data_IF_500628882756
#
_entry.id   IF_500628882756
#
_cell.length_a   1.000
_cell.length_b   1.000
_cell.length_c   1.000
_cell.angle_alpha   90.00
_cell.angle_beta   90.00
_cell.angle_gamma   90.00
#
_symmetry.space_group_name_H-M   'P 1'
#
loop_
_entity.id
_entity.type
_entity.pdbx_description
1 polymer ?
#
# COMPACT_ATOMS: atom_id res chain seq x y z
N UNK A 1 -72.78 4.52 31.66
CA UNK A 1 -72.95 3.27 31.67
C UNK A 1 -71.70 2.51 32.09
N UNK A 2 -71.95 2.18 33.51
CA UNK A 2 -71.81 1.05 33.85
C UNK A 2 -70.25 -0.11 33.35
N UNK A 3 -69.44 0.31 34.60
CA UNK A 3 -69.20 -0.96 35.64
C UNK A 3 -68.35 -1.90 35.06
N UNK A 4 -67.00 -2.42 35.76
CA UNK A 4 -66.76 -2.86 36.75
C UNK A 4 -66.15 -4.08 36.56
N UNK A 5 -64.98 -4.58 37.42
CA UNK A 5 -64.86 -5.97 37.88
C UNK A 5 -63.74 -7.05 36.64
N UNK A 6 -62.37 -6.79 37.36
CA UNK A 6 -62.13 -8.02 38.55
C UNK A 6 -62.33 -9.51 38.13
N UNK A 7 -60.99 -10.18 38.29
CA UNK A 7 -61.12 -11.58 38.30
C UNK A 7 -59.98 -12.11 37.75
N UNK A 8 -58.88 -12.59 39.01
CA UNK A 8 -57.89 -13.68 39.24
C UNK A 8 -57.82 -14.73 38.06
N UNK A 9 -57.00 -15.31 37.45
CA UNK A 9 -55.81 -16.52 38.31
C UNK A 9 -54.43 -16.95 38.09
N UNK A 10 -54.57 -17.47 39.09
CA UNK A 10 -52.94 -17.93 39.41
C UNK A 10 -52.55 -18.84 38.56
N UNK A 11 -51.39 -19.58 38.58
CA UNK A 11 -50.40 -20.53 39.32
C UNK A 11 -51.29 -22.04 38.30
N UNK A 12 -50.40 -22.22 36.60
CA UNK A 12 -49.91 -23.77 37.28
C UNK A 12 -48.70 -23.73 36.34
N UNK A 13 -47.42 -24.15 37.48
CA UNK A 13 -46.87 -25.20 37.35
C UNK A 13 -47.07 -26.27 35.59
N UNK A 14 -45.87 -25.89 35.30
CA UNK A 14 -45.35 -27.31 34.38
C UNK A 14 -44.07 -27.21 34.60
N UNK A 15 -43.96 -28.46 35.93
CA UNK A 15 -42.92 -29.42 36.18
C UNK A 15 -42.53 -30.09 34.59
N UNK A 16 -41.08 -30.73 34.84
CA UNK A 16 -40.39 -31.44 34.10
C UNK A 16 -40.77 -32.65 32.92
N UNK A 17 -40.60 -32.49 31.41
CA UNK A 17 -40.89 -33.74 30.80
C UNK A 17 -39.71 -33.32 29.22
N UNK A 18 -38.63 -33.21 29.46
CA UNK A 18 -38.06 -33.65 28.27
C UNK A 18 -37.15 -35.05 28.06
N UNK A 19 -38.39 -35.90 26.87
CA UNK A 19 -38.26 -37.10 26.52
C UNK A 19 -36.56 -37.20 25.71
N UNK A 20 -36.12 -38.23 26.21
CA UNK A 20 -34.40 -38.81 26.09
C UNK A 20 -34.68 -39.02 24.20
N UNK A 21 -33.62 -38.50 23.50
CA UNK A 21 -33.56 -39.35 22.14
C UNK A 21 -31.69 -38.92 22.05
N UNK A 22 -30.90 -40.39 22.29
CA UNK A 22 -29.68 -40.60 21.55
C UNK A 22 -29.01 -39.94 20.49
N UNK A 23 -28.11 -39.57 20.90
CA UNK A 23 -26.67 -39.14 20.08
C UNK A 23 -26.09 -40.02 19.32
N UNK A 24 -25.80 -40.05 18.13
CA UNK A 24 -24.94 -40.90 17.35
C UNK A 24 -23.87 -41.50 17.37
N UNK A 25 -23.31 -41.90 18.05
CA UNK A 25 -21.42 -42.15 18.01
C UNK A 25 -20.96 -42.98 16.99
N UNK A 26 -20.08 -42.63 16.53
CA UNK A 26 -18.97 -43.15 15.93
C UNK A 26 -17.92 -41.98 15.63
N UNK A 27 -16.65 -42.64 16.42
CA UNK A 27 -15.60 -41.30 15.81
C UNK A 27 -14.50 -42.14 16.82
N UNK A 28 -13.40 -42.93 16.01
CA UNK A 28 -12.62 -43.54 16.90
C UNK A 28 -11.73 -42.74 17.41
N UNK A 29 -11.06 -42.53 18.42
CA UNK A 29 -10.49 -41.83 19.60
C UNK A 29 -9.15 -41.83 18.70
N UNK A 30 -8.12 -40.96 18.82
CA UNK A 30 -6.84 -40.90 18.62
C UNK A 30 -6.23 -41.82 18.79
N UNK A 31 -6.24 -42.45 20.24
CA UNK A 31 -5.02 -43.46 20.43
C UNK A 31 -5.23 -44.68 19.63
N UNK A 32 -6.19 -45.21 19.18
CA UNK A 32 -7.26 -45.87 18.08
C UNK A 32 -6.38 -45.88 16.61
N UNK A 33 -6.03 -44.43 16.59
CA UNK A 33 -5.62 -44.34 15.10
C UNK A 33 -4.27 -44.47 15.14
N UNK A 34 -3.70 -44.26 16.14
CA UNK A 34 -2.21 -44.59 16.72
C UNK A 34 -1.65 -45.56 16.33
N UNK A 35 -2.44 -46.63 17.45
CA UNK A 35 -2.07 -48.33 17.38
C UNK A 35 -2.34 -48.84 15.95
N UNK A 36 -3.00 -48.54 15.19
CA UNK A 36 -3.33 -49.18 13.49
C UNK A 36 -1.67 -48.67 12.68
N UNK A 37 -0.91 -47.81 12.96
CA UNK A 37 0.05 -47.28 12.73
C UNK A 37 1.56 -48.40 12.79
N UNK A 38 1.08 -48.90 14.80
CA UNK A 38 1.93 -49.38 14.50
C UNK A 38 2.09 -51.16 14.50
N UNK A 39 0.48 -51.46 14.21
CA UNK A 39 0.06 -52.75 14.02
C UNK A 39 0.30 -53.25 12.45
N UNK A 40 0.91 -52.49 11.74
CA UNK A 40 1.16 -52.98 9.99
C UNK A 40 2.42 -54.12 10.20
N UNK A 41 2.09 -55.30 10.27
CA UNK A 41 2.61 -56.13 10.61
C UNK A 41 2.91 -56.48 9.28
N UNK A 42 4.29 -56.78 8.51
CA UNK A 42 4.33 -56.80 6.88
C UNK A 42 3.60 -58.51 6.79
N UNK A 43 2.89 -58.12 5.46
CA UNK A 43 1.83 -59.48 4.46
C UNK A 43 2.77 -59.39 3.64
N UNK A 44 3.21 -61.16 3.71
CA UNK A 44 4.29 -62.06 2.56
C UNK A 44 4.07 -61.13 1.44
N UNK A 45 5.63 -61.48 0.56
CA UNK A 45 6.28 -60.57 -0.46
C UNK A 45 5.20 -61.55 -1.84
N UNK A 46 4.43 -61.10 -2.72
CA UNK A 46 4.64 -61.86 -4.03
C UNK A 46 5.30 -62.29 -4.26
N UNK A 47 5.58 -63.28 -5.68
CA UNK A 47 7.07 -63.77 -5.85
C UNK A 47 6.95 -62.75 -7.44
N UNK A 48 8.73 -62.55 -7.39
CA UNK A 48 9.00 -61.50 -8.63
C UNK A 48 8.52 -61.47 -9.83
N UNK A 49 8.45 -60.39 -9.92
CA UNK A 49 8.09 -59.73 -11.43
C UNK A 49 9.20 -59.38 -12.17
N UNK A 50 9.07 -60.40 -13.38
CA UNK A 50 10.18 -59.76 -14.30
C UNK A 50 10.63 -58.01 -14.54
N UNK A 51 12.00 -57.97 -14.66
CA UNK A 51 12.86 -56.90 -15.16
C UNK A 51 11.82 -56.02 -15.84
N UNK A 52 11.13 -55.13 -15.34
CA UNK A 52 10.53 -53.87 -16.20
C UNK A 52 12.29 -52.56 -15.95
N UNK A 53 12.16 -52.25 -16.91
CA UNK A 53 12.76 -51.35 -17.11
C UNK A 53 12.16 -50.26 -16.28
N UNK A 54 12.42 -49.89 -15.48
CA UNK A 54 11.96 -48.58 -14.43
C UNK A 54 13.56 -47.56 -14.34
N UNK A 55 13.40 -46.67 -14.90
CA UNK A 55 14.24 -45.26 -14.23
C UNK A 55 13.90 -44.94 -13.44
N UNK A 56 14.43 -45.30 -12.13
CA UNK A 56 14.44 -45.19 -11.14
C UNK A 56 14.28 -43.56 -10.77
N UNK A 57 13.10 -42.86 -10.74
CA UNK A 57 13.20 -41.52 -10.42
C UNK A 57 13.83 -41.43 -8.96
N UNK A 58 15.15 -40.59 -9.23
CA UNK A 58 16.04 -40.08 -8.17
C UNK A 58 15.27 -39.91 -7.05
N UNK A 59 15.47 -40.27 -6.05
CA UNK A 59 15.01 -40.18 -4.91
C UNK A 59 15.37 -38.54 -4.07
N UNK A 60 14.94 -37.49 -4.53
CA UNK A 60 15.56 -36.26 -4.07
C UNK A 60 16.10 -36.51 -2.42
N UNK A 61 17.42 -36.32 -1.77
CA UNK A 61 17.60 -36.75 -0.65
C UNK A 61 17.13 -35.41 -0.25
N UNK A 62 16.15 -35.41 1.37
CA UNK A 62 16.19 -34.03 1.81
C UNK A 62 17.09 -32.87 2.20
N UNK A 63 17.08 -31.68 1.45
CA UNK A 63 18.08 -30.79 1.73
C UNK A 63 17.89 -30.35 3.57
N UNK A 64 19.52 -30.66 3.63
CA UNK A 64 19.77 -30.11 4.89
C UNK A 64 18.88 -29.26 5.25
N UNK A 65 18.87 -29.43 7.00
CA UNK A 65 17.95 -28.59 8.07
C UNK A 65 18.75 -27.03 7.80
N UNK A 66 20.24 -26.68 7.31
CA UNK A 66 21.07 -25.13 7.09
C UNK A 66 20.44 -24.85 5.60
N UNK A 67 20.58 -25.86 4.54
CA UNK A 67 19.99 -25.42 3.36
C UNK A 67 18.59 -24.72 3.44
N UNK A 68 17.59 -25.68 4.28
CA UNK A 68 16.36 -25.26 4.68
C UNK A 68 15.93 -23.55 4.62
N UNK A 69 16.58 -23.81 5.81
CA UNK A 69 16.87 -22.47 6.95
C UNK A 69 17.51 -21.29 6.30
N UNK A 70 18.39 -21.32 5.34
CA UNK A 70 19.29 -20.71 4.38
C UNK A 70 18.67 -19.68 3.22
N UNK A 71 17.50 -21.08 2.62
CA UNK A 71 16.48 -20.74 1.70
C UNK A 71 15.10 -20.15 2.21
N UNK A 72 14.61 -20.32 3.35
CA UNK A 72 13.81 -19.64 3.99
C UNK A 72 13.91 -18.17 4.57
N UNK A 73 15.27 -17.91 5.08
CA UNK A 73 15.45 -16.41 5.71
C UNK A 73 16.23 -15.43 4.99
N UNK A 74 16.84 -16.10 3.82
CA UNK A 74 17.43 -15.49 2.51
C UNK A 74 16.91 -14.93 1.86
N UNK A 75 15.30 -15.75 1.79
CA UNK A 75 14.63 -16.13 -0.01
C UNK A 75 13.68 -14.56 0.00
N UNK A 76 13.89 -14.36 -1.31
CA UNK A 76 12.97 -12.73 -1.69
C UNK A 76 11.33 -12.79 -0.58
N UNK A 77 10.59 -13.70 -0.46
CA UNK A 77 9.43 -14.06 0.01
C UNK A 77 9.59 -13.63 1.89
N UNK A 78 10.61 -14.12 2.34
CA UNK A 78 10.87 -14.12 3.82
C UNK A 78 10.90 -12.46 4.15
N UNK A 79 12.30 -11.82 3.37
CA UNK A 79 12.50 -10.70 3.31
C UNK A 79 11.54 -9.70 3.03
N UNK A 80 10.77 -9.84 1.60
CA UNK A 80 9.07 -9.05 1.46
C UNK A 80 8.37 -9.08 2.69
N UNK A 81 8.31 -10.22 3.19
CA UNK A 81 7.31 -10.21 4.75
C UNK A 81 7.49 -9.31 5.88
N UNK A 82 9.60 -9.91 5.91
CA UNK A 82 9.55 -8.87 7.03
C UNK A 82 9.67 -7.19 7.23
N UNK A 83 10.21 -7.20 5.64
CA UNK A 83 9.78 -5.85 4.97
C UNK A 83 8.60 -4.92 5.66
N UNK A 84 7.47 -5.88 4.66
CA UNK A 84 6.32 -5.56 5.01
C UNK A 84 5.57 -5.40 6.30
N UNK A 85 5.86 -6.12 7.09
CA UNK A 85 5.95 -6.07 8.71
C UNK A 85 5.87 -5.22 9.64
N UNK A 86 7.45 -4.34 9.21
CA UNK A 86 8.47 -3.46 9.27
C UNK A 86 7.08 -2.10 8.89
N UNK A 87 6.66 -1.88 7.88
CA UNK A 87 6.14 -0.89 6.98
C UNK A 87 4.74 -0.79 7.88
N UNK A 88 4.51 -1.80 7.98
CA UNK A 88 2.95 -1.69 8.97
C UNK A 88 2.85 -1.44 10.19
N UNK A 89 4.24 -1.84 10.64
CA UNK A 89 3.95 -1.41 12.24
C UNK A 89 4.54 0.13 12.40
N UNK A 90 5.39 0.97 11.14
CA UNK A 90 5.84 2.00 11.59
C UNK A 90 4.60 3.45 11.07
N UNK A 91 3.58 2.36 9.70
CA UNK A 91 2.33 3.02 9.41
C UNK A 91 1.26 3.21 10.19
N UNK A 92 0.15 4.56 9.82
CA UNK A 92 -1.00 4.35 10.18
C UNK A 92 -1.49 3.43 9.49
N UNK A 93 -2.79 2.89 10.07
CA UNK A 93 -3.63 1.96 9.56
C UNK A 93 -3.56 1.50 7.68
N UNK A 94 -3.42 0.64 7.49
CA UNK A 94 -3.91 0.51 5.99
C UNK A 94 -5.29 0.21 5.43
N UNK A 95 -6.52 0.13 6.74
CA UNK A 95 -8.13 -0.84 6.24
C UNK A 95 -8.47 0.79 7.04
N UNK A 96 -9.46 1.21 5.68
CA UNK A 96 -10.36 2.35 5.09
C UNK A 96 -9.41 2.69 3.83
N UNK A 97 -8.27 2.81 4.49
CA UNK A 97 -7.55 3.61 2.78
C UNK A 97 -7.68 3.13 1.62
N UNK A 98 -6.87 3.73 0.45
CA UNK A 98 -7.11 3.27 -0.75
C UNK A 98 -6.51 2.03 -1.41
N UNK A 99 -5.85 1.68 -0.52
CA UNK A 99 -4.81 0.35 -0.78
C UNK A 99 -5.82 -0.85 -0.81
N UNK A 100 -6.52 -0.91 0.67
CA UNK A 100 -7.48 -1.44 0.80
C UNK A 100 -8.61 -1.62 -0.38
N UNK A 101 -8.71 -0.49 -1.05
CA UNK A 101 -9.96 -0.85 -2.09
C UNK A 101 -9.45 -1.30 -3.43
N UNK A 102 -7.86 -0.96 -3.49
CA UNK A 102 -6.91 -1.53 -4.98
C UNK A 102 -7.04 -2.86 -4.44
N UNK A 103 -6.61 -3.44 -3.37
CA UNK A 103 -6.65 -5.05 -3.26
C UNK A 103 -7.98 -5.56 -3.94
N UNK A 104 -9.39 -4.73 -2.89
CA UNK A 104 -10.65 -5.56 -3.12
C UNK A 104 -10.76 -5.45 -4.37
N UNK A 105 -10.65 -4.29 -5.63
CA UNK A 105 -11.02 -4.44 -6.46
C UNK A 105 -9.98 -5.63 -7.46
N UNK A 106 -9.17 -5.34 -7.22
CA UNK A 106 -7.81 -6.66 -8.20
C UNK A 106 -8.27 -7.75 -7.51
N UNK A 107 -8.53 -7.90 -6.63
CA UNK A 107 -8.87 -9.30 -6.04
C UNK A 107 -10.22 -9.97 -6.69
N UNK A 108 -11.10 -9.33 -6.54
CA UNK A 108 -12.55 -9.68 -6.45
C UNK A 108 -12.81 -9.80 -8.52
N UNK A 109 -11.94 -9.20 -9.24
CA UNK A 109 -11.77 -9.01 -10.75
C UNK A 109 -11.18 -10.46 -11.16
N UNK A 110 -9.69 -10.43 -10.90
CA UNK A 110 -8.88 -11.63 -11.36
C UNK A 110 -9.65 -13.16 -10.40
N UNK A 111 -10.47 -13.04 -9.27
CA UNK A 111 -10.78 -14.18 -8.75
C UNK A 111 -12.22 -14.79 -9.83
N UNK A 112 -12.65 -13.67 -10.10
CA UNK A 112 -13.52 -13.80 -11.43
C UNK A 112 -13.58 -14.61 -12.67
N UNK A 113 -11.95 -14.83 -12.85
CA UNK A 113 -11.21 -15.18 -14.09
C UNK A 113 -11.41 -16.77 -14.06
N UNK A 114 -12.59 -17.48 -14.62
CA UNK A 114 -11.96 -18.71 -14.88
C UNK A 114 -10.55 -19.58 -15.68
N UNK A 115 -10.52 -19.83 -14.88
CA UNK A 115 -8.78 -20.40 -14.84
C UNK A 115 -8.67 -22.26 -15.00
N UNK A 116 -8.17 -22.68 -15.77
CA UNK A 116 -8.29 -24.28 -15.79
C UNK A 116 -7.21 -24.55 -14.72
N UNK A 117 -7.63 -25.85 -14.03
CA UNK A 117 -7.54 -26.01 -12.35
C UNK A 117 -5.62 -26.73 -12.75
N UNK A 118 -4.85 -26.71 -13.60
CA UNK A 118 -3.81 -27.42 -13.91
C UNK A 118 -2.54 -26.41 -13.95
N UNK A 119 -2.77 -24.98 -13.64
CA UNK A 119 -1.77 -24.18 -13.50
C UNK A 119 -1.30 -23.47 -12.42
N UNK A 120 -0.27 -24.20 -11.46
CA UNK A 120 0.09 -24.44 -10.18
C UNK A 120 1.09 -22.95 -9.61
N UNK A 121 0.89 -21.83 -10.87
CA UNK A 121 1.83 -20.49 -10.95
C UNK A 121 0.70 -20.00 -11.56
N UNK A 122 -0.43 -19.04 -11.23
CA UNK A 122 -0.88 -18.22 -12.12
C UNK A 122 -0.26 -16.88 -12.26
N UNK A 123 0.29 -16.42 -13.23
CA UNK A 123 0.89 -15.18 -13.97
C UNK A 123 -0.07 -14.88 -14.31
N UNK A 124 -0.71 -13.41 -14.23
CA UNK A 124 -1.74 -12.68 -15.15
C UNK A 124 -1.00 -11.48 -15.55
N UNK A 125 -1.45 -10.71 -16.87
CA UNK A 125 -1.12 -9.55 -17.10
C UNK A 125 -2.54 -8.45 -16.41
N UNK A 126 -1.85 -7.47 -16.67
CA UNK A 126 -2.72 -5.67 -15.98
C UNK A 126 -2.18 -5.43 -17.04
N UNK A 127 -3.20 -4.56 -17.66
CA UNK A 127 -3.46 -3.14 -18.27
C UNK A 127 -3.36 -1.96 -17.45
N UNK A 128 -2.78 -1.37 -17.27
CA UNK A 128 -3.01 0.11 -16.31
C UNK A 128 -3.55 1.28 -17.74
N UNK A 129 -4.59 1.43 -17.54
CA UNK A 129 -4.90 3.59 -18.17
C UNK A 129 -4.48 3.85 -17.20
N UNK A 130 -3.63 4.90 -16.86
CA UNK A 130 -3.49 5.95 -15.60
C UNK A 130 -3.69 7.15 -16.34
N UNK A 131 -4.85 8.08 -15.87
CA UNK A 131 -4.52 9.47 -15.79
C UNK A 131 -3.65 10.39 -15.51
N UNK A 132 -2.51 10.41 -16.13
CA UNK A 132 -1.32 10.99 -15.45
C UNK A 132 -0.32 11.24 -16.81
N UNK A 133 -0.37 12.65 -16.64
CA UNK A 133 0.90 12.78 -17.35
C UNK A 133 1.86 13.70 -16.60
N UNK A 134 2.83 12.67 -16.29
CA UNK A 134 4.39 12.97 -15.59
C UNK A 134 4.88 13.73 -16.32
N UNK A 135 5.73 13.51 -17.24
CA UNK A 135 6.27 14.25 -18.09
C UNK A 135 5.87 15.80 -17.99
N UNK A 136 4.89 16.43 -18.05
CA UNK A 136 4.07 17.69 -17.88
C UNK A 136 4.12 18.09 -16.61
N UNK A 137 3.60 17.59 -15.75
CA UNK A 137 4.09 17.60 -13.99
C UNK A 137 5.89 18.49 -14.17
N UNK A 138 5.94 17.24 -14.42
CA UNK A 138 8.25 17.46 -14.08
C UNK A 138 8.64 19.20 -14.50
N UNK A 139 8.35 19.26 -15.57
CA UNK A 139 8.74 20.18 -16.14
C UNK A 139 7.99 21.48 -15.74
N UNK A 140 6.69 21.43 -15.56
CA UNK A 140 5.92 22.57 -14.96
C UNK A 140 6.07 22.47 -13.50
N UNK A 141 7.11 21.91 -12.96
CA UNK A 141 7.56 21.97 -11.50
C UNK A 141 8.95 23.23 -11.39
N UNK A 142 9.77 22.91 -12.67
CA UNK A 142 10.85 23.48 -13.12
C UNK A 142 11.89 23.04 -12.17
N UNK A 143 12.17 21.79 -11.73
CA UNK A 143 13.12 21.34 -11.15
C UNK A 143 14.90 21.99 -12.03
N UNK A 144 15.89 22.17 -11.38
CA UNK A 144 17.25 22.32 -12.09
C UNK A 144 18.09 20.83 -12.45
N UNK A 145 17.53 20.06 -12.77
CA UNK A 145 17.42 18.95 -12.96
C UNK A 145 16.94 18.23 -14.13
N UNK A 146 17.94 17.25 -14.59
CA UNK A 146 16.55 16.14 -15.88
C UNK A 146 15.73 15.87 -15.01
N UNK A 147 14.51 15.02 -16.25
CA UNK A 147 13.14 14.35 -15.42
C UNK A 147 13.49 13.00 -14.50
N UNK A 148 14.54 12.55 -15.16
CA UNK A 148 14.61 11.26 -14.38
C UNK A 148 15.35 11.49 -13.06
N UNK A 149 15.95 12.39 -12.80
CA UNK A 149 16.44 12.91 -11.74
C UNK A 149 15.22 13.33 -10.58
N UNK A 150 14.28 14.32 -11.74
CA UNK A 150 13.18 15.23 -10.61
C UNK A 150 12.00 14.50 -10.07
N UNK A 151 12.00 12.66 -10.55
CA UNK A 151 11.13 12.13 -10.39
C UNK A 151 11.35 11.55 -8.95
N UNK A 152 12.04 11.19 -8.71
CA UNK A 152 12.50 10.99 -7.41
C UNK A 152 12.50 11.57 -6.10
N UNK A 153 13.25 12.80 -6.87
CA UNK A 153 13.55 14.21 -6.10
C UNK A 153 12.77 14.81 -5.51
N UNK A 154 11.27 14.68 -6.26
CA UNK A 154 10.19 15.67 -6.39
C UNK A 154 9.37 15.38 -5.14
N UNK A 155 9.12 16.38 -4.19
CA UNK A 155 8.39 16.58 -2.94
C UNK A 155 7.20 16.71 -3.05
N UNK A 156 6.62 15.16 -2.14
CA UNK A 156 4.90 15.15 -2.05
C UNK A 156 4.95 14.89 -0.87
N UNK A 157 3.65 15.36 -0.63
CA UNK A 157 2.63 15.74 0.58
C UNK A 157 1.32 14.50 0.35
N UNK A 158 1.99 13.67 1.50
CA UNK A 158 0.25 12.85 1.53
C UNK A 158 -0.42 12.53 3.06
N UNK A 159 -1.47 12.14 2.85
CA UNK A 159 -1.98 12.83 4.72
C UNK A 159 -3.66 13.43 4.47
N UNK A 160 -3.84 13.98 4.82
CA UNK A 160 -5.29 14.74 5.11
C UNK A 160 -4.76 15.91 5.14
N UNK A 161 -5.72 17.04 5.37
CA UNK A 161 -5.45 19.01 5.37
C UNK A 161 -4.97 19.46 6.35
N UNK A 162 -5.11 18.53 7.67
CA UNK A 162 -4.86 18.99 9.01
C UNK A 162 -3.02 17.64 9.67
N UNK A 163 -3.13 16.79 8.87
CA UNK A 163 -2.63 15.38 9.56
C UNK A 163 -2.09 14.80 7.84
N UNK A 164 -0.35 15.68 7.71
CA UNK A 164 0.31 14.95 6.28
C UNK A 164 1.66 14.96 6.53
N UNK A 165 2.83 13.92 5.90
CA UNK A 165 3.64 14.06 5.77
C UNK A 165 4.01 14.42 4.49
N UNK A 166 5.27 14.51 4.57
CA UNK A 166 5.98 15.77 3.08
C UNK A 166 7.53 14.71 3.49
N UNK A 167 7.82 13.96 1.92
CA UNK A 167 8.84 13.25 1.85
C UNK A 167 8.95 13.49 0.03
N UNK A 168 10.57 13.54 -0.24
CA UNK A 168 11.21 12.73 -1.71
C UNK A 168 9.74 11.80 -2.29
N UNK A 169 9.72 11.98 -3.16
CA UNK A 169 9.12 10.84 -3.93
C UNK A 169 9.08 9.28 -3.71
N UNK A 170 10.47 9.23 -3.63
CA UNK A 170 11.42 8.02 -3.50
C UNK A 170 11.79 7.72 -1.99
N UNK A 171 11.90 8.53 -1.28
CA UNK A 171 11.95 7.96 0.37
C UNK A 171 10.20 7.83 0.85
N UNK A 172 8.82 8.45 0.29
CA UNK A 172 7.66 7.84 0.35
C UNK A 172 7.73 6.46 -0.19
N UNK A 173 7.92 6.44 -1.18
CA UNK A 173 7.83 4.88 -1.76
C UNK A 173 8.30 3.47 -1.02
N UNK A 174 9.82 3.65 -0.76
CA UNK A 174 11.05 3.33 -0.02
C UNK A 174 10.10 3.05 1.27
N UNK A 175 9.57 4.00 2.33
CA UNK A 175 8.61 3.84 2.84
C UNK A 175 7.51 2.94 3.06
N UNK A 176 6.56 2.75 1.80
CA UNK A 176 5.34 2.42 1.89
C UNK A 176 5.60 0.99 0.97
N UNK A 177 6.58 0.44 0.03
CA UNK A 177 7.02 -0.72 -0.62
C UNK A 177 8.46 -1.08 -0.82
N UNK A 178 8.80 -1.29 0.27
CA UNK A 178 10.22 -0.88 0.44
C UNK A 178 10.79 -2.20 -0.57
N UNK A 179 10.36 -3.25 -0.72
CA UNK A 179 10.90 -4.41 -1.44
C UNK A 179 10.77 -4.19 -3.23
N UNK A 180 9.65 -2.79 -3.94
CA UNK A 180 9.40 -2.48 -5.50
C UNK A 180 9.52 -1.23 -5.52
N UNK A 181 9.81 -0.53 -4.77
CA UNK A 181 9.80 1.13 -4.78
C UNK A 181 10.94 1.38 -5.67
N UNK A 182 12.12 0.99 -5.36
CA UNK A 182 13.74 1.26 -6.18
C UNK A 182 13.39 0.69 -7.49
N UNK A 183 13.01 -0.42 -7.76
CA UNK A 183 12.55 -0.70 -9.25
C UNK A 183 11.43 -0.21 -9.75
N UNK A 184 10.59 0.23 -9.44
CA UNK A 184 9.26 0.74 -10.45
C UNK A 184 10.02 2.16 -10.58
N UNK A 185 10.76 3.05 -9.57
CA UNK A 185 11.24 3.98 -10.12
C UNK A 185 12.10 4.14 -10.97
N UNK A 186 13.66 3.31 -10.87
CA UNK A 186 13.78 3.15 -12.32
C UNK A 186 13.57 2.89 -13.51
N UNK A 187 12.77 1.89 -13.37
CA UNK A 187 11.37 1.98 -14.69
C UNK A 187 10.95 3.14 -15.20
N UNK A 188 10.48 3.86 -14.18
CA UNK A 188 10.26 5.50 -13.99
C UNK A 188 11.21 6.42 -15.38
N UNK A 189 12.36 6.23 -14.40
CA UNK A 189 13.17 7.03 -14.94
C UNK A 189 14.07 6.50 -16.22
N UNK A 190 14.14 5.22 -16.35
CA UNK A 190 14.16 4.55 -17.82
C UNK A 190 13.22 5.41 -18.82
N UNK A 191 12.10 5.34 -18.86
CA UNK A 191 10.60 5.82 -19.60
C UNK A 191 11.02 7.54 -19.73
N UNK A 192 11.58 8.00 -18.75
CA UNK A 192 11.43 9.69 -18.79
C UNK A 192 12.62 9.94 -19.77
N UNK A 193 13.55 8.92 -19.93
CA UNK A 193 15.02 9.90 -20.75
C UNK A 193 14.24 9.15 -22.32
N UNK A 194 14.15 8.49 -22.71
CA UNK A 194 12.93 7.76 -23.70
C UNK A 194 11.72 7.69 -23.80
N UNK A 195 10.95 8.98 -23.78
CA UNK A 195 8.97 9.02 -23.72
C UNK A 195 8.21 8.26 -24.52
N UNK A 196 8.74 8.10 -25.82
CA UNK A 196 8.63 8.02 -26.94
C UNK A 196 8.85 6.31 -27.52
N UNK A 197 9.69 5.70 -26.08
CA UNK A 197 9.70 4.05 -26.68
C UNK A 197 9.27 3.37 -25.43
N UNK A 198 8.64 2.70 -25.32
CA UNK A 198 8.65 1.56 -24.16
C UNK A 198 9.87 1.30 -23.18
N UNK A 199 9.27 1.00 -22.19
CA UNK A 199 10.94 0.49 -21.59
C UNK A 199 10.47 -0.69 -20.37
N UNK A 200 10.57 -1.78 -20.64
CA UNK A 200 10.62 -3.01 -19.96
C UNK A 200 11.97 -3.08 -18.66
N UNK A 201 11.06 -3.92 -17.80
CA UNK A 201 12.09 -4.22 -17.00
C UNK A 201 11.59 -5.28 -15.85
N UNK A 202 12.67 -5.86 -15.33
CA UNK A 202 11.92 -6.96 -14.48
C UNK A 202 12.15 -6.53 -13.16
N UNK A 203 10.81 -6.24 -12.34
CA UNK A 203 11.03 -6.51 -11.03
C UNK A 203 11.20 -7.67 -9.80
N UNK A 204 11.09 -7.44 -8.97
CA UNK A 204 11.11 -8.72 -7.60
C UNK A 204 10.11 -9.62 -8.30
N UNK A 205 10.33 -11.22 -7.81
CA UNK A 205 9.47 -12.18 -8.26
C UNK A 205 8.91 -12.04 -9.93
N UNK A 206 10.25 -11.99 -10.54
CA UNK A 206 9.91 -11.95 -12.10
C UNK A 206 9.07 -11.52 -12.72
N UNK A 207 8.32 -10.17 -12.35
CA UNK A 207 7.14 -9.31 -12.37
C UNK A 207 7.82 -8.50 -13.91
N UNK A 208 7.37 -8.52 -14.87
CA UNK A 208 7.74 -7.69 -15.87
C UNK A 208 6.65 -6.57 -16.24
N UNK A 209 7.34 -5.34 -16.72
CA UNK A 209 6.94 -4.38 -16.37
C UNK A 209 7.26 -3.47 -17.53
N UNK A 210 6.19 -2.65 -18.94
CA UNK A 210 6.54 -2.49 -19.72
C UNK A 210 5.76 -1.04 -19.26
N UNK A 211 6.25 0.39 -19.58
CA UNK A 211 5.66 1.86 -19.10
C UNK A 211 6.02 2.60 -20.77
N UNK A 212 4.64 2.90 -20.76
CA UNK A 212 4.48 4.25 -21.83
C UNK A 212 4.04 5.52 -21.48
N UNK A 213 4.73 6.40 -21.03
CA UNK A 213 4.36 7.75 -20.74
C UNK A 213 3.99 8.98 -21.50
N UNK A 214 3.56 8.51 -22.56
CA UNK A 214 3.33 9.36 -23.96
C UNK A 214 1.73 10.18 -23.01
N UNK A 215 2.02 11.74 -22.76
CA UNK A 215 0.47 12.28 -23.20
C UNK A 215 -0.17 12.71 -23.94
N UNK A 216 -1.72 12.21 -23.16
CA UNK A 216 -2.17 13.20 -21.97
C UNK A 216 -2.43 11.68 -20.99
N UNK A 217 -1.83 10.37 -21.00
CA UNK A 217 -2.21 9.14 -20.37
C UNK A 217 -0.99 8.56 -20.61
N UNK A 218 -1.05 7.94 -19.19
CA UNK A 218 0.32 6.77 -19.06
C UNK A 218 -0.26 5.59 -19.22
N UNK A 219 0.43 4.82 -19.92
CA UNK A 219 -0.07 3.52 -20.01
C UNK A 219 0.68 2.52 -19.76
N UNK A 220 0.54 1.29 -18.82
CA UNK A 220 1.58 0.78 -18.36
C UNK A 220 0.94 -0.83 -18.48
N UNK A 221 1.55 -1.84 -19.32
CA UNK A 221 1.51 -3.09 -19.04
C UNK A 221 2.20 -4.34 -17.87
N UNK A 222 1.92 -4.56 -17.33
CA UNK A 222 2.45 -5.59 -16.32
C UNK A 222 2.45 -7.22 -16.36
N UNK A 223 3.55 -8.26 -16.23
CA UNK A 223 2.93 -9.81 -16.34
C UNK A 223 3.37 -10.46 -14.62
N UNK A 224 2.10 -10.98 -13.97
CA UNK A 224 2.96 -11.33 -12.69
C UNK A 224 2.05 -11.65 -11.85
N UNK A 225 2.41 -12.28 -10.62
CA UNK A 225 1.21 -12.85 -10.32
C UNK A 225 0.28 -11.61 -9.30
N UNK A 226 -0.66 -12.30 -8.70
CA UNK A 226 -1.99 -11.35 -8.22
C UNK A 226 -1.29 -10.03 -7.09
N UNK A 227 -0.17 -10.46 -6.13
CA UNK A 227 0.03 -9.74 -5.38
C UNK A 227 1.32 -8.69 -6.11
N UNK A 228 1.72 -8.83 -7.15
CA UNK A 228 2.55 -8.29 -7.58
C UNK A 228 2.09 -6.92 -8.60
N UNK A 229 0.93 -7.70 -9.36
CA UNK A 229 0.21 -6.69 -9.51
C UNK A 229 -0.58 -5.75 -9.06
N UNK A 230 -1.40 -6.12 -7.60
CA UNK A 230 -2.16 -5.26 -6.73
C UNK A 230 -0.82 -4.03 -5.78
N UNK A 231 0.33 -4.40 -5.53
CA UNK A 231 1.57 -3.91 -5.01
C UNK A 231 1.91 -2.51 -6.19
N UNK A 232 1.83 -3.46 -7.45
CA UNK A 232 2.19 -1.83 -8.60
C UNK A 232 0.55 -1.05 -8.82
N UNK A 233 -0.24 -1.75 -8.75
CA UNK A 233 -1.70 -0.93 -8.59
C UNK A 233 -1.63 0.44 -7.93
N UNK A 234 -1.41 -0.01 -6.60
CA UNK A 234 -0.85 0.92 -5.36
C UNK A 234 -0.04 2.08 -5.69
N UNK A 235 1.28 1.47 -5.68
CA UNK A 235 2.08 2.36 -6.17
C UNK A 235 1.64 3.54 -7.63
N UNK A 236 1.15 2.92 -8.84
CA UNK A 236 1.19 3.54 -9.65
C UNK A 236 -0.16 4.41 -9.29
N UNK A 237 -1.28 4.43 -8.48
CA UNK A 237 -2.56 4.82 -8.28
C UNK A 237 -2.11 6.25 -6.66
N UNK A 238 -0.97 5.84 -6.27
CA UNK A 238 -0.20 6.78 -4.97
C UNK A 238 0.27 7.99 -6.14
N UNK A 239 1.30 7.30 -7.10
CA UNK A 239 2.63 8.09 -8.31
C UNK A 239 1.63 9.40 -8.93
N UNK A 240 0.56 8.49 -9.53
CA UNK A 240 -0.71 9.49 -10.40
C UNK A 240 -1.22 10.73 -9.26
N UNK A 241 -1.39 10.28 -8.08
CA UNK A 241 -2.06 10.83 -7.08
C UNK A 241 -1.40 12.46 -6.73
N UNK A 242 0.29 12.26 -6.46
CA UNK A 242 1.36 12.95 -5.91
C UNK A 242 2.31 14.15 -6.60
N UNK A 243 2.21 12.90 -7.87
CA UNK A 243 2.99 13.74 -9.12
C UNK A 243 1.73 14.25 -10.15
N UNK A 244 1.18 15.33 -9.92
CA UNK A 244 0.06 15.79 -10.47
C UNK A 244 0.07 17.34 -10.02
N UNK A 245 -0.17 18.02 -11.02
CA UNK A 245 -0.72 19.34 -10.87
C UNK A 245 -1.72 19.74 -10.36
N UNK A 246 -1.70 20.94 -9.48
CA UNK A 246 -2.95 21.39 -9.05
C UNK A 246 -3.92 22.56 -9.83
N UNK A 247 -5.41 22.14 -9.62
CA UNK A 247 -6.19 22.32 -10.32
C UNK A 247 -6.54 24.00 -9.96
N UNK A 248 -6.11 24.15 -8.50
CA UNK A 248 -6.29 25.57 -8.00
C UNK A 248 -5.32 26.77 -8.29
N UNK A 249 -5.60 27.90 -7.71
CA UNK A 249 -4.90 28.82 -8.03
C UNK A 249 -4.14 28.99 -6.37
N UNK A 250 -4.69 29.17 -5.60
CA UNK A 250 -4.33 29.29 -4.25
C UNK A 250 -4.92 28.19 -3.20
N UNK A 251 -4.59 27.78 -1.99
CA UNK A 251 -4.99 26.75 -1.23
C UNK A 251 -4.36 25.70 -1.57
N UNK A 252 -4.93 24.51 -0.85
CA UNK A 252 -4.36 22.81 -0.57
C UNK A 252 -5.54 21.83 -2.00
N UNK A 253 -4.94 21.06 -2.49
CA UNK A 253 -5.84 20.34 -2.70
C UNK A 253 -5.43 18.97 -2.71
N UNK A 254 -6.62 18.13 -2.08
CA UNK A 254 -6.93 16.87 -1.54
C UNK A 254 -7.10 15.65 -3.35
N UNK A 255 -6.19 15.12 -3.58
CA UNK A 255 -5.61 14.18 -4.48
C UNK A 255 -6.30 12.43 -3.99
N UNK A 256 -7.06 11.98 -4.46
CA UNK A 256 -8.22 10.86 -4.15
C UNK A 256 -7.86 9.67 -5.22
N UNK A 257 -7.44 8.88 -5.62
CA UNK A 257 -7.56 8.04 -6.49
C UNK A 257 -8.62 7.36 -6.98
N UNK A 258 -8.94 6.59 -7.71
CA UNK A 258 -10.24 6.08 -7.93
C UNK A 258 -9.69 4.65 -8.90
N UNK A 259 -10.25 3.60 -8.54
CA UNK A 259 -9.41 2.38 -9.22
C UNK A 259 -10.85 1.61 -9.65
N UNK A 260 -10.70 1.15 -11.53
CA UNK A 260 -11.81 0.15 -11.71
C UNK A 260 -11.54 -0.63 -12.42
N UNK A 261 -11.39 -2.08 -12.16
CA UNK A 261 -11.26 -2.93 -12.63
C UNK A 261 -11.97 -3.66 -13.60
N UNK A 262 -11.55 -4.31 -15.02
CA UNK A 262 -12.53 -5.17 -16.07
C UNK A 262 -12.02 -6.68 -16.38
N UNK A 263 -12.53 -7.60 -16.37
CA UNK A 263 -11.84 -8.53 -17.28
C UNK A 263 -12.08 -8.48 -18.61
N UNK A 264 -10.69 -8.53 -19.21
CA UNK A 264 -10.66 -8.34 -20.64
C UNK A 264 -12.09 -9.18 -21.52
N UNK A 265 -12.78 -8.83 -22.69
CA UNK A 265 -13.85 -9.99 -23.05
C UNK A 265 -13.43 -10.40 -24.07
N UNK A 266 -12.10 -10.51 -24.76
CA UNK A 266 -11.78 -11.11 -25.60
C UNK A 266 -10.06 -11.73 -25.63
N UNK A 267 -9.63 -12.28 -24.73
CA UNK A 267 -7.95 -12.56 -24.64
C UNK A 267 -7.84 -13.92 -25.40
N UNK A 268 -7.72 -13.87 -26.86
CA UNK A 268 -7.07 -14.78 -27.55
C UNK A 268 -5.73 -14.85 -26.94
N UNK A 269 -5.71 -14.46 -26.06
CA UNK A 269 -3.74 -14.66 -25.26
C UNK A 269 -4.10 -15.82 -24.22
N UNK A 270 -3.32 -16.80 -24.36
CA UNK A 270 -3.33 -17.71 -23.53
C UNK A 270 -2.74 -17.38 -21.46
N UNK A 271 -2.41 -16.22 -21.04
CA UNK A 271 -2.53 -15.50 -20.19
C UNK A 271 -3.95 -14.65 -20.01
N UNK A 272 -4.37 -14.71 -18.33
CA UNK A 272 -5.54 -14.50 -18.27
C UNK A 272 -5.22 -13.12 -18.03
N UNK A 273 -5.78 -12.27 -18.84
CA UNK A 273 -5.66 -9.98 -18.62
C UNK A 273 -6.65 -9.44 -17.72
N UNK A 274 -6.72 -8.40 -16.93
CA UNK A 274 -7.27 -7.49 -16.76
C UNK A 274 -6.91 -6.27 -17.61
N UNK A 275 -8.25 -5.00 -17.42
CA UNK A 275 -7.81 -3.84 -17.46
C UNK A 275 -8.05 -2.89 -16.53
N UNK A 276 -7.22 -2.08 -15.73
CA UNK A 276 -7.67 -1.06 -14.59
C UNK A 276 -7.31 0.13 -15.27
N UNK A 277 -7.93 1.14 -14.58
CA UNK A 277 -8.25 2.19 -15.07
C UNK A 277 -8.27 3.41 -13.89
N UNK A 278 -7.57 3.73 -13.65
CA UNK A 278 -7.15 5.02 -12.89
C UNK A 278 -7.23 6.05 -13.14
N UNK A 279 -7.93 6.65 -12.45
CA UNK A 279 -8.63 7.78 -12.33
C UNK A 279 -8.43 9.04 -10.84
N UNK A 280 -8.50 9.98 -10.97
CA UNK A 280 -7.78 11.25 -9.90
C UNK A 280 -9.38 12.04 -9.77
N UNK A 281 -10.10 11.84 -8.38
CA UNK A 281 -10.20 12.99 -7.89
C UNK A 281 -9.41 14.26 -7.14
N UNK A 282 -10.08 15.44 -7.66
CA UNK A 282 -9.17 16.48 -6.95
C UNK A 282 -10.34 17.30 -6.40
N UNK A 283 -10.02 17.53 -5.03
CA UNK A 283 -11.05 18.34 -4.42
C UNK A 283 -10.28 19.38 -3.54
N UNK A 284 -10.92 21.19 -3.84
CA UNK A 284 -10.43 21.96 -3.19
C UNK A 284 -10.69 21.64 -1.24
N UNK A 285 -9.36 21.67 -0.47
CA UNK A 285 -9.83 21.51 0.71
C UNK A 285 -10.73 22.90 1.08
N UNK A 286 -12.15 22.54 1.87
CA UNK A 286 -13.24 23.30 2.21
C UNK A 286 -12.73 24.92 3.10
N UNK A 287 -11.50 24.59 3.76
CA UNK A 287 -10.72 25.54 4.48
C UNK A 287 -9.79 26.85 3.80
N UNK A 288 -10.66 27.27 3.38
CA UNK A 288 -10.13 29.23 2.58
C UNK A 288 -9.82 29.91 3.22
N UNK A 289 -8.71 29.64 4.19
CA UNK A 289 -8.58 30.90 4.84
C UNK A 289 -6.94 30.27 5.60
N UNK A 290 -6.03 31.39 6.10
CA UNK A 290 -5.21 31.00 6.84
C UNK A 290 -5.66 31.48 8.02
N UNK A 291 -6.96 30.85 8.24
CA UNK A 291 -7.40 30.48 9.80
C UNK A 291 -6.60 29.36 10.36
N UNK A 292 -5.76 30.04 11.47
CA UNK A 292 -5.40 29.61 11.99
C UNK A 292 -6.01 28.61 13.38
N UNK A 293 -7.32 28.48 13.25
CA UNK A 293 -8.43 28.06 14.51
C UNK A 293 -8.56 26.74 14.22
N UNK A 294 -7.92 26.25 12.98
CA UNK A 294 -7.97 24.72 12.56
C UNK A 294 -6.57 23.97 13.00
N UNK A 295 -6.42 23.02 14.06
CA UNK A 295 -5.15 22.53 14.14
C UNK A 295 -4.68 22.04 13.11
N UNK A 296 -3.12 22.34 13.39
CA UNK A 296 -2.69 20.75 12.15
C UNK A 296 -2.68 21.86 10.83
N UNK A 297 -2.87 22.84 10.69
CA UNK A 297 -2.96 23.63 9.36
C UNK A 297 -2.21 24.62 8.82
N UNK A 298 -0.86 24.97 10.19
CA UNK A 298 0.19 25.96 9.40
C UNK A 298 0.74 25.79 8.73
N UNK A 299 1.10 24.65 8.28
CA UNK A 299 2.36 24.51 7.23
C UNK A 299 1.59 24.49 5.68
N UNK A 300 0.27 24.87 5.70
CA UNK A 300 -0.47 25.20 4.36
C UNK A 300 0.58 26.32 3.30
N UNK A 301 0.75 27.57 3.97
CA UNK A 301 1.50 28.83 3.80
C UNK A 301 2.91 28.08 3.11
N UNK A 302 3.49 27.03 3.72
CA UNK A 302 4.92 26.85 3.45
C UNK A 302 4.92 26.40 1.31
N UNK A 303 4.03 25.81 1.07
CA UNK A 303 3.37 25.57 -0.18
C UNK A 303 2.83 26.47 -0.88
N UNK A 304 2.80 26.72 -2.40
CA UNK A 304 2.36 27.51 -3.36
C UNK A 304 0.91 26.88 -3.48
N UNK A 305 0.65 25.79 -4.07
CA UNK A 305 -0.33 25.00 -4.05
C UNK A 305 -0.20 23.57 -4.06
N UNK A 306 -0.33 22.84 -2.72
CA UNK A 306 0.22 22.11 -2.87
C UNK A 306 -0.84 20.77 -3.14
N UNK A 307 -0.41 19.88 -3.97
CA UNK A 307 -1.32 18.78 -3.75
C UNK A 307 -1.00 17.74 -2.72
N UNK A 308 -2.16 17.49 -1.62
CA UNK A 308 -1.77 16.55 -0.82
C UNK A 308 -2.71 14.80 -1.25
N UNK A 309 -2.01 14.07 -1.73
CA UNK A 309 -2.28 12.89 -1.25
C UNK A 309 -3.30 12.29 -0.38
N UNK A 310 -4.28 11.73 -0.51
CA UNK A 310 -5.20 11.20 0.17
C UNK A 310 -5.71 10.05 0.19
N UNK A 311 -5.96 9.54 1.56
CA UNK A 311 -6.11 7.94 1.68
C UNK A 311 -4.97 7.27 1.44
N UNK A 312 -3.91 7.21 1.94
CA UNK A 312 -2.68 6.64 1.96
C UNK A 312 -2.06 6.99 3.35
N UNK A 313 -1.24 5.61 3.52
CA UNK A 313 -0.71 5.94 4.65
C UNK A 313 0.56 6.72 5.25
N UNK A 314 0.50 7.17 6.27
CA UNK A 314 1.29 8.00 6.40
C UNK A 314 2.02 7.69 7.86
N UNK A 315 3.08 8.32 8.41
CA UNK A 315 3.94 7.43 9.75
C UNK A 315 3.07 7.91 10.91
N UNK A 316 3.33 6.62 11.48
CA UNK A 316 2.03 7.24 12.60
C UNK A 316 2.49 7.64 13.91
N UNK A 317 2.17 8.39 14.32
CA UNK A 317 2.72 9.15 15.11
C UNK A 317 1.95 9.02 16.65
N UNK A 318 2.81 9.16 17.45
CA UNK A 318 2.52 9.43 18.97
C UNK A 318 1.43 10.33 19.57
N UNK A 319 0.70 10.21 20.78
CA UNK A 319 -0.29 11.50 21.08
C UNK A 319 -1.14 12.33 20.26
N UNK A 320 -1.17 11.95 19.30
CA UNK A 320 -2.38 12.72 18.57
C UNK A 320 -1.63 14.28 17.79
N UNK A 321 -0.66 13.53 17.64
CA UNK A 321 0.48 14.25 17.00
C UNK A 321 -0.37 15.13 15.36
N UNK A 322 -0.90 16.62 15.54
CA UNK A 322 -1.39 16.86 14.03
C UNK A 322 -0.69 17.65 13.21
N UNK A 323 -0.43 18.11 12.26
CA UNK A 323 0.46 19.03 11.35
C UNK A 323 1.16 18.56 10.15
N UNK A 324 2.32 18.71 9.62
CA UNK A 324 2.94 18.43 8.72
C UNK A 324 4.30 17.91 9.41
N UNK A 325 4.74 16.76 8.76
CA UNK A 325 6.22 15.71 9.21
C UNK A 325 7.08 15.44 8.30
N UNK A 326 8.39 16.10 8.27
CA UNK A 326 8.94 16.34 6.80
C UNK A 326 10.56 16.28 7.85
N UNK A 327 11.35 15.22 6.60
CA UNK A 327 13.07 15.68 7.16
C UNK A 327 13.29 17.17 7.55
N UNK A 328 14.34 17.25 8.43
CA UNK A 328 14.82 18.48 8.83
C UNK A 328 15.47 19.47 7.50
N UNK A 329 15.84 18.75 6.62
CA UNK A 329 16.53 19.19 5.27
C UNK A 329 15.63 19.30 4.44
N UNK A 330 14.55 18.66 4.24
CA UNK A 330 12.74 20.07 3.65
C UNK A 330 12.62 20.87 3.92
N UNK A 331 12.60 20.68 5.63
CA UNK A 331 12.25 21.76 6.06
C UNK A 331 13.08 23.09 6.49
N UNK A 332 13.92 23.08 6.01
CA UNK A 332 14.90 23.87 5.83
C UNK A 332 15.26 24.74 4.67
N UNK A 333 15.07 23.97 3.61
CA UNK A 333 14.48 24.12 2.27
C UNK A 333 13.34 25.02 2.11
N UNK A 334 12.13 24.76 2.77
CA UNK A 334 10.95 25.40 2.43
C UNK A 334 11.05 26.22 3.27
N UNK A 335 11.41 26.30 4.11
CA UNK A 335 11.38 27.11 5.23
C UNK A 335 12.73 28.15 5.30
N UNK A 336 13.62 27.97 4.05
CA UNK A 336 14.62 28.83 3.73
C UNK A 336 15.45 29.39 5.02
N UNK A 337 15.30 28.09 5.82
CA UNK A 337 16.01 28.37 7.25
C UNK A 337 17.37 27.55 7.37
N UNK A 338 18.19 28.27 7.15
CA UNK A 338 19.73 27.63 6.71
C UNK A 338 20.83 28.49 7.93
N UNK A 339 20.56 28.84 9.21
CA UNK A 339 21.48 29.52 9.79
C UNK A 339 20.64 28.62 11.27
N UNK A 340 21.82 28.10 12.03
CA UNK A 340 21.17 27.66 13.73
C UNK A 340 21.43 28.66 14.36
N UNK A 341 20.31 29.54 15.22
CA UNK A 341 20.56 30.69 16.06
C UNK A 341 20.39 30.18 17.26
N UNK A 342 20.99 30.61 18.78
CA UNK A 342 20.44 30.34 19.77
C UNK A 342 19.50 31.70 20.40
N UNK A 343 18.58 31.58 20.85
CA UNK A 343 17.46 32.86 21.46
C UNK A 343 17.42 32.26 23.34
N UNK A 344 18.35 32.93 23.88
CA UNK A 344 18.50 32.62 25.06
C UNK A 344 18.39 31.16 25.56
N UNK A 345 17.12 30.09 25.71
CA UNK A 345 17.47 28.97 25.75
C UNK A 345 17.12 27.89 24.75
N UNK A 346 16.69 28.89 23.66
CA UNK A 346 15.87 27.96 22.75
C UNK A 346 16.73 28.05 21.47
N UNK A 347 16.94 26.82 20.79
CA UNK A 347 17.78 26.65 19.51
C UNK A 347 16.75 26.59 18.23
N UNK A 348 16.96 27.34 17.72
CA UNK A 348 16.44 28.07 16.41
C UNK A 348 16.95 28.24 14.94
N UNK A 349 15.71 27.72 14.20
CA UNK A 349 16.31 27.41 12.64
C UNK A 349 16.08 29.04 12.31
N UNK A 350 17.01 30.26 11.69
CA UNK A 350 16.62 31.34 11.27
C UNK A 350 16.33 31.19 9.26
N UNK A 351 15.53 31.98 8.99
CA UNK A 351 15.86 31.93 7.36
C UNK A 351 15.78 33.44 7.32
N UNK A 352 15.41 34.57 6.44
CA UNK A 352 15.62 35.58 5.79
C UNK A 352 14.08 36.56 6.55
N UNK A 353 13.18 35.73 6.56
CA UNK A 353 11.87 35.79 6.72
C UNK A 353 10.95 34.92 7.80
N UNK A 354 11.96 33.97 8.15
CA UNK A 354 11.19 32.24 8.77
C UNK A 354 12.18 32.34 9.81
N UNK A 355 11.61 31.80 10.86
CA UNK A 355 11.97 31.53 12.34
C UNK A 355 11.27 29.85 12.19
N UNK A 356 12.17 28.86 12.28
CA UNK A 356 11.70 27.44 12.91
C UNK A 356 12.28 27.40 14.64
N UNK A 357 11.07 26.94 15.17
CA UNK A 357 11.62 26.79 16.31
C UNK A 357 10.72 25.40 17.18
N UNK A 358 12.24 24.72 18.02
CA UNK A 358 11.41 23.80 18.55
C UNK A 358 10.47 24.12 19.63
N UNK A 359 9.19 23.61 19.89
CA UNK A 359 8.08 23.92 20.82
C UNK A 359 7.92 22.82 21.15
N UNK A 360 8.38 22.68 22.60
CA UNK A 360 8.08 21.62 23.47
C UNK A 360 7.09 21.59 23.75
N UNK A 361 5.54 20.85 23.63
CA UNK A 361 4.29 20.75 24.21
C UNK A 361 3.94 19.59 24.08
N UNK A 362 4.87 18.90 25.20
CA UNK A 362 4.97 17.55 25.10
C UNK A 362 4.84 16.89 23.99
N UNK A 363 4.86 16.94 22.64
CA UNK A 363 4.93 16.84 21.05
C UNK A 363 5.70 17.20 20.92
N UNK A 364 7.09 16.41 19.42
CA UNK A 364 7.34 17.44 19.10
C UNK A 364 6.98 18.59 17.75
N UNK A 365 6.58 19.45 18.12
CA UNK A 365 5.59 20.20 17.09
C UNK A 365 7.23 21.33 17.14
N UNK A 366 7.22 21.87 15.49
CA UNK A 366 8.01 23.27 15.32
C UNK A 366 6.98 24.04 14.93
N UNK A 367 7.14 25.18 15.48
CA UNK A 367 6.50 26.49 15.15
C UNK A 367 7.19 26.80 13.71
N UNK A 368 6.24 27.55 12.94
CA UNK A 368 7.17 28.96 11.85
C UNK A 368 6.36 30.14 12.40
N UNK A 369 7.12 30.61 12.36
CA UNK A 369 6.76 32.13 12.81
C UNK A 369 7.43 32.66 11.78
N UNK A 370 6.29 34.06 11.24
CA UNK A 370 6.88 35.04 9.74
C UNK A 370 7.22 36.50 11.31
N UNK A 371 8.21 37.04 10.81
CA UNK A 371 8.42 38.00 11.12
C UNK A 371 8.02 39.26 10.59
N UNK A 372 6.65 39.44 11.05
CA UNK A 372 6.07 40.93 10.46
C UNK A 372 6.50 42.17 10.93
N UNK A 373 7.67 42.50 10.97
CA UNK A 373 8.59 43.79 11.01
C UNK A 373 9.59 44.34 10.34
N UNK A 374 9.89 44.49 9.18
CA UNK A 374 10.95 45.23 9.15
C UNK A 374 10.10 46.84 9.23
N UNK A 375 10.40 48.09 10.17
CA UNK A 375 10.50 49.14 10.05
C UNK A 375 11.21 49.97 8.85
#
# INVERSE_FOLDING_TARGET
>A
MRRNLFGNNAISEMSEDVDLSTPPKDGMSLTEKMARFYDAEHPDFPPEPTPVDQQLDEVQVPPRYQEVRSFLLEGPAYQWLLENARSSALLTKRKGAILEAVTREIDATLSSIRTPKSWRSRVFQANFDVDWDLPNFLRDQRYDTALEIAVERAITVTGSSSNAQALSCMDYMCQTWPSSSRQVTRVLQEALISPNLSCSSCIVDRTELNINLRSPKASIVAHGSQAALTGLCEQLAWLGAALRTSLISFGICLSTPIITASKDACSSNPVPSITVHLGFTVTPSPDHGPSTDVDGTCWHAMFRKPVVVNGFPILARHENEQGLELPLDIISILAEAHFATRYDTVLALKGHCTMLVHVRTNVLSLGIFYSTKME
#
